data_IF_837166165467
#
_entry.id   IF_837166165467
#
_cell.length_a   1.000
_cell.length_b   1.000
_cell.length_c   1.000
_cell.angle_alpha   90.00
_cell.angle_beta   90.00
_cell.angle_gamma   90.00
#
_symmetry.space_group_name_H-M   'P 1'
#
loop_
_entity.id
_entity.type
_entity.pdbx_description
1 polymer ?
#
# COMPACT_ATOMS: atom_id res chain seq x y z
N UNK A 1 7.36 38.33 -4.96
CA UNK A 1 6.43 37.25 -4.42
C UNK A 1 7.49 36.46 -4.18
N UNK A 2 7.56 36.20 -2.68
CA UNK A 2 8.59 34.76 -1.95
C UNK A 2 7.57 33.54 -1.72
N UNK A 3 8.19 32.67 -2.22
CA UNK A 3 7.40 30.96 -2.26
C UNK A 3 8.05 30.46 -1.50
N UNK A 4 7.68 29.97 -0.45
CA UNK A 4 8.56 28.85 0.47
C UNK A 4 7.42 27.50 0.40
N UNK A 5 8.68 26.13 0.51
CA UNK A 5 7.57 25.16 0.13
C UNK A 5 7.93 24.85 1.79
N UNK A 6 6.94 24.24 2.54
CA UNK A 6 7.13 23.39 4.21
C UNK A 6 7.46 21.88 3.49
N UNK A 7 9.07 21.37 3.81
CA UNK A 7 9.38 20.21 3.82
C UNK A 7 8.94 18.84 5.22
N UNK A 8 8.92 18.09 4.33
CA UNK A 8 8.62 16.76 5.43
C UNK A 8 7.94 16.95 6.28
N UNK A 9 6.65 17.57 6.07
CA UNK A 9 5.42 17.89 6.93
C UNK A 9 4.56 16.54 6.92
N UNK A 10 4.36 15.97 5.41
CA UNK A 10 3.62 14.65 5.52
C UNK A 10 4.81 13.11 6.07
N UNK A 11 5.69 13.42 6.36
CA UNK A 11 6.83 11.88 6.36
C UNK A 11 6.01 10.98 7.29
N UNK A 12 4.82 11.47 8.50
CA UNK A 12 4.31 10.86 9.64
C UNK A 12 2.55 10.35 8.65
N UNK A 13 2.03 11.60 8.55
CA UNK A 13 0.23 11.55 8.01
C UNK A 13 0.75 10.54 6.81
N UNK A 14 1.32 10.56 5.62
CA UNK A 14 1.44 9.89 4.36
C UNK A 14 1.54 8.60 4.49
N UNK A 15 2.12 8.10 5.37
CA UNK A 15 2.70 6.67 5.58
C UNK A 15 1.49 5.99 6.48
N UNK A 16 0.96 6.44 7.39
CA UNK A 16 0.37 6.51 8.48
C UNK A 16 -1.34 5.92 7.27
N UNK A 17 -1.60 6.72 6.75
CA UNK A 17 -2.94 6.58 5.68
C UNK A 17 -2.77 5.51 4.63
N UNK A 18 -1.44 5.50 4.42
CA UNK A 18 -1.18 3.80 3.07
C UNK A 18 -1.23 3.06 4.05
N UNK A 19 -1.30 2.39 5.48
CA UNK A 19 -1.01 1.40 6.06
C UNK A 19 -2.58 1.63 6.40
N UNK A 20 -3.54 2.33 6.45
CA UNK A 20 -4.95 2.33 6.84
C UNK A 20 -5.70 2.02 5.68
N UNK A 21 -5.02 2.37 4.71
CA UNK A 21 -5.60 1.67 3.04
C UNK A 21 -5.29 0.60 3.04
N UNK A 22 -4.17 -0.22 3.11
CA UNK A 22 -3.86 -1.42 3.31
C UNK A 22 -4.62 -2.51 3.78
N UNK A 23 -5.15 -2.11 5.62
CA UNK A 23 -6.08 -3.11 6.13
C UNK A 23 -6.93 -2.66 5.51
N UNK A 24 -7.51 -1.36 5.10
CA UNK A 24 -8.87 -1.55 4.30
C UNK A 24 -9.14 -2.40 3.52
N UNK A 25 -7.98 -2.47 2.66
CA UNK A 25 -8.64 -3.64 1.43
C UNK A 25 -8.35 -4.81 1.94
N UNK A 26 -7.32 -5.15 2.43
CA UNK A 26 -7.25 -6.49 3.04
C UNK A 26 -8.05 -7.14 3.77
N UNK A 27 -8.94 -6.48 4.63
CA UNK A 27 -9.89 -6.69 5.29
C UNK A 27 -11.07 -6.07 4.84
N UNK A 28 -11.23 -6.21 3.54
CA UNK A 28 -12.58 -5.50 3.17
C UNK A 28 -13.54 -4.41 4.21
N UNK A 29 -12.84 -3.50 4.80
CA UNK A 29 -13.76 -2.78 5.93
C UNK A 29 -15.08 -1.92 5.45
N UNK A 30 -14.79 -1.27 3.91
CA UNK A 30 -15.70 -1.07 2.86
C UNK A 30 -16.78 -1.65 3.18
N UNK A 31 -16.90 -2.88 2.90
CA UNK A 31 -17.96 -4.04 2.54
C UNK A 31 -18.76 -4.36 3.59
N UNK A 32 -18.14 -4.45 5.00
CA UNK A 32 -18.46 -4.86 6.33
C UNK A 32 -19.22 -3.77 6.97
N UNK A 33 -18.16 -2.74 6.21
CA UNK A 33 -19.18 -1.29 6.62
C UNK A 33 -20.77 -0.79 6.34
N UNK A 34 -20.74 -1.24 5.20
CA UNK A 34 -22.17 -1.00 3.90
C UNK A 34 -23.29 -2.04 4.79
N UNK A 35 -22.79 -3.36 5.14
CA UNK A 35 -23.19 -4.67 5.19
C UNK A 35 -24.17 -4.29 6.74
N UNK A 36 -23.01 -3.57 7.54
CA UNK A 36 -23.71 -3.19 8.70
C UNK A 36 -24.58 -1.89 8.89
N UNK A 37 -24.76 -1.23 8.43
CA UNK A 37 -25.74 0.44 8.14
C UNK A 37 -27.08 -0.44 6.99
N UNK A 38 -26.73 -1.54 6.24
CA UNK A 38 -28.05 -2.36 5.74
C UNK A 38 -28.44 -2.93 6.64
N UNK A 39 -28.17 -2.98 7.71
CA UNK A 39 -28.62 -4.06 8.56
C UNK A 39 -28.37 -5.92 8.67
N UNK A 40 -27.73 -6.02 7.40
CA UNK A 40 -27.45 -7.59 7.21
C UNK A 40 -26.74 -8.32 7.93
N UNK A 41 -25.93 -7.99 8.68
CA UNK A 41 -25.60 -8.72 10.16
C UNK A 41 -27.04 -8.92 11.26
N UNK A 42 -27.71 -8.08 11.43
CA UNK A 42 -28.89 -8.47 12.49
C UNK A 42 -29.65 -9.44 11.38
N UNK A 43 -29.86 -9.24 10.27
CA UNK A 43 -30.77 -10.14 9.45
C UNK A 43 -29.84 -11.82 9.24
N UNK A 44 -28.79 -11.62 9.05
CA UNK A 44 -28.25 -13.15 9.03
C UNK A 44 -28.31 -14.01 9.69
N UNK A 45 -28.97 -13.82 11.43
CA UNK A 45 -29.17 -14.64 12.40
C UNK A 45 -28.26 -15.68 12.48
N UNK A 46 -26.87 -15.42 12.29
CA UNK A 46 -25.17 -16.40 12.28
C UNK A 46 -24.31 -15.30 13.15
N UNK A 47 -23.85 -16.32 13.91
CA UNK A 47 -22.98 -15.63 14.47
C UNK A 47 -21.55 -15.19 13.69
N UNK A 48 -21.49 -15.35 12.45
CA UNK A 48 -20.63 -14.52 11.26
C UNK A 48 -20.91 -14.60 10.20
N UNK A 49 -20.51 -14.09 8.57
CA UNK A 49 -20.84 -14.66 7.61
C UNK A 49 -19.38 -14.20 7.07
N UNK A 50 -19.36 -14.38 5.72
CA UNK A 50 -17.74 -14.54 5.09
C UNK A 50 -18.35 -14.22 3.72
N UNK A 51 -18.86 -13.07 3.59
CA UNK A 51 -19.21 -12.51 2.03
C UNK A 51 -18.16 -11.94 1.50
N UNK A 52 -17.22 -11.27 2.47
CA UNK A 52 -16.08 -10.47 1.91
C UNK A 52 -14.68 -11.41 2.43
N UNK A 53 -13.72 -11.35 1.16
CA UNK A 53 -12.22 -11.63 1.95
C UNK A 53 -11.84 -11.06 3.01
N UNK A 54 -11.55 -11.66 3.88
CA UNK A 54 -10.09 -11.70 4.95
C UNK A 54 -8.83 -12.23 4.57
N UNK A 55 -8.04 -11.47 4.74
CA UNK A 55 -6.68 -11.85 4.58
C UNK A 55 -5.35 -11.02 5.31
N UNK A 56 -4.55 -11.41 5.82
CA UNK A 56 -3.71 -11.13 6.90
C UNK A 56 -2.67 -10.62 6.03
N UNK A 57 -2.27 -9.26 7.01
CA UNK A 57 -1.11 -8.10 6.70
C UNK A 57 0.41 -8.89 6.61
N UNK A 58 0.44 -9.39 7.49
CA UNK A 58 1.32 -10.51 8.01
C UNK A 58 1.55 -11.15 6.96
N UNK A 59 3.22 -11.52 6.28
CA UNK A 59 3.38 -12.25 5.17
C UNK A 59 3.30 -12.20 3.87
N UNK A 60 2.37 -10.92 3.75
CA UNK A 60 2.09 -10.23 2.38
C UNK A 60 3.04 -9.40 1.79
N UNK A 61 2.98 -9.17 0.80
CA UNK A 61 4.28 -8.62 -0.46
C UNK A 61 4.08 -7.20 -0.62
N UNK A 62 4.30 -6.41 -0.11
CA UNK A 62 4.32 -4.82 -0.36
C UNK A 62 5.60 -4.20 -1.97
N UNK A 63 4.84 -4.07 -2.43
CA UNK A 63 5.68 -3.63 -3.96
C UNK A 63 6.08 -1.74 -4.07
N UNK A 64 6.89 -1.20 -3.44
CA UNK A 64 6.95 -0.03 -3.31
C UNK A 64 7.83 1.28 -4.55
N UNK A 65 6.77 1.97 -5.14
CA UNK A 65 7.34 2.88 -6.54
C UNK A 65 7.69 4.19 -5.60
N UNK A 66 8.99 4.39 -6.04
CA UNK A 66 9.50 5.29 -5.59
C UNK A 66 10.61 5.44 -4.41
N UNK A 67 11.50 4.88 -3.80
CA UNK A 67 12.18 4.74 -2.60
C UNK A 67 12.36 6.06 -1.91
N UNK A 68 11.93 7.48 -2.17
CA UNK A 68 12.03 8.55 -1.23
C UNK A 68 11.74 8.53 0.16
N UNK A 69 11.63 9.61 0.82
CA UNK A 69 11.25 9.74 2.00
C UNK A 69 9.85 9.03 2.29
N UNK A 70 8.97 9.25 1.60
CA UNK A 70 7.76 8.77 1.68
C UNK A 70 7.54 7.27 1.85
N UNK A 71 8.30 6.92 0.48
CA UNK A 71 8.48 5.42 0.39
C UNK A 71 9.16 4.82 1.13
N UNK A 72 10.10 5.33 1.61
CA UNK A 72 10.82 4.48 3.07
C UNK A 72 10.46 4.00 3.80
N UNK A 73 9.41 5.31 4.57
CA UNK A 73 8.77 5.07 5.73
C UNK A 73 7.82 4.50 5.55
N UNK A 74 6.89 4.00 4.81
CA UNK A 74 5.72 3.29 4.19
C UNK A 74 6.41 1.99 4.53
N UNK A 75 7.84 1.55 3.88
CA UNK A 75 8.10 0.59 3.83
C UNK A 75 8.59 -0.27 5.28
N UNK A 76 9.37 0.88 5.92
CA UNK A 76 9.66 0.68 6.82
C UNK A 76 8.90 0.17 8.32
N UNK A 77 7.40 1.42 8.03
CA UNK A 77 6.48 0.74 9.18
C UNK A 77 5.47 -0.78 8.21
N UNK A 78 5.41 -1.37 7.01
CA UNK A 78 5.02 -2.48 6.84
C UNK A 78 6.15 -3.33 6.76
N UNK A 79 7.41 -3.38 7.21
CA UNK A 79 8.31 -4.87 7.50
C UNK A 79 7.86 -4.53 8.95
N UNK A 80 7.67 -3.54 9.83
CA UNK A 80 7.15 -3.52 11.50
C UNK A 80 5.77 -4.59 11.30
N UNK A 81 5.20 -4.69 10.52
CA UNK A 81 3.58 -5.41 10.36
C UNK A 81 3.94 -6.62 10.08
N UNK A 82 5.43 -7.08 9.42
CA UNK A 82 5.72 -8.33 9.41
C UNK A 82 5.59 -8.50 8.04
N UNK A 83 5.25 -7.65 6.96
CA UNK A 83 4.92 -7.76 5.45
C UNK A 83 6.52 -7.68 4.90
N UNK A 84 6.66 -8.90 3.53
CA UNK A 84 7.76 -8.50 3.02
C UNK A 84 7.91 -7.09 2.28
N UNK A 85 9.21 -6.32 1.98
CA UNK A 85 8.95 -5.24 1.27
C UNK A 85 10.00 -5.28 -0.12
N UNK A 86 9.31 -4.81 -1.08
CA UNK A 86 9.95 -4.92 -1.97
C UNK A 86 10.48 -3.54 -3.34
N UNK A 87 11.41 -2.62 -2.96
CA UNK A 87 11.46 -1.56 -3.64
C UNK A 87 11.70 -1.47 -5.36
N UNK A 88 10.57 -1.43 -6.26
CA UNK A 88 10.62 -1.42 -7.43
C UNK A 88 11.72 -0.31 -8.77
N UNK A 89 12.75 -1.31 -8.93
CA UNK A 89 13.48 -0.26 -9.94
C UNK A 89 12.66 0.35 -10.98
N UNK A 90 12.99 1.68 -11.60
CA UNK A 90 12.47 2.15 -12.98
C UNK A 90 12.27 1.13 -14.04
N UNK A 91 10.94 1.34 -14.72
CA UNK A 91 10.34 0.27 -15.59
C UNK A 91 11.55 0.22 -16.74
N UNK A 92 12.13 0.98 -17.17
CA UNK A 92 13.30 0.71 -18.20
C UNK A 92 14.89 0.85 -17.85
N UNK A 93 15.30 0.63 -16.35
CA UNK A 93 16.38 0.22 -16.02
C UNK A 93 16.97 -1.21 -16.95
N UNK A 94 18.29 -0.51 -17.02
CA UNK A 94 19.55 -1.88 -17.74
C UNK A 94 19.89 -2.39 -16.35
N UNK A 95 20.26 -2.23 -15.19
CA UNK A 95 20.56 -2.50 -14.16
C UNK A 95 19.33 -2.30 -13.14
N UNK A 96 19.98 -3.70 -12.06
CA UNK A 96 19.21 -3.04 -11.20
C UNK A 96 20.11 -2.71 -9.86
N UNK A 97 19.57 -1.36 -9.22
CA UNK A 97 20.45 -0.96 -8.09
C UNK A 97 20.69 -1.75 -6.51
N UNK A 98 21.33 -1.84 -5.97
CA UNK A 98 21.16 -2.41 -4.47
C UNK A 98 20.10 -1.96 -3.94
N UNK A 99 19.34 -3.35 -3.20
CA UNK A 99 18.41 -2.46 -2.32
C UNK A 99 17.02 -2.03 -3.31
N UNK A 100 17.04 -1.83 -4.28
CA UNK A 100 16.00 -2.72 -5.52
C UNK A 100 15.33 -3.95 -6.31
N UNK A 101 14.59 -4.29 -6.77
CA UNK A 101 13.74 -5.18 -7.65
C UNK A 101 13.39 -4.99 -8.47
N UNK A 102 13.81 -5.61 -9.63
CA UNK A 102 13.60 -5.37 -11.06
C UNK A 102 12.03 -4.80 -11.59
N UNK A 103 11.46 -3.81 -12.12
CA UNK A 103 10.09 -3.47 -12.00
C UNK A 103 8.98 -4.54 -12.58
N UNK A 104 9.00 -5.49 -13.24
CA UNK A 104 8.57 -6.49 -13.72
C UNK A 104 8.55 -7.79 -12.83
N UNK A 105 9.16 -7.95 -11.72
CA UNK A 105 9.25 -8.62 -10.64
C UNK A 105 9.08 -8.03 -9.50
N UNK A 106 8.89 -7.06 -9.02
CA UNK A 106 8.01 -6.47 -7.92
C UNK A 106 6.52 -6.56 -8.75
N UNK A 107 6.21 -6.11 -9.76
CA UNK A 107 4.48 -6.73 -10.20
C UNK A 107 3.89 -8.43 -10.23
N UNK A 108 4.98 -9.31 -10.49
CA UNK A 108 4.72 -10.53 -10.16
C UNK A 108 4.45 -10.91 -8.39
N UNK A 109 5.39 -10.23 -8.01
CA UNK A 109 5.64 -11.23 -6.52
C UNK A 109 4.54 -10.14 -5.42
N UNK A 110 4.52 -8.80 -5.83
CA UNK A 110 3.37 -7.97 -4.95
C UNK A 110 1.74 -8.62 -4.79
N UNK A 111 1.19 -8.65 -3.66
CA UNK A 111 0.30 -8.19 -3.36
C UNK A 111 -0.10 -7.32 -3.59
N UNK A 112 0.15 -6.26 -2.79
CA UNK A 112 -0.22 -4.45 -3.05
C UNK A 112 0.84 -3.88 -3.57
N UNK A 113 1.05 -2.87 -4.31
CA UNK A 113 1.22 -2.32 -4.62
C UNK A 113 1.17 -0.45 -4.00
N UNK A 114 2.04 0.71 -4.10
CA UNK A 114 1.97 1.64 -3.47
C UNK A 114 2.85 2.50 -4.29
N UNK A 115 2.65 3.78 -4.49
CA UNK A 115 3.35 5.02 -5.42
C UNK A 115 3.57 5.76 -4.63
N UNK A 116 4.79 5.96 -4.50
CA UNK A 116 5.85 7.24 -4.07
C UNK A 116 6.47 7.87 -4.96
N UNK A 117 6.17 8.09 -6.40
CA UNK A 117 7.01 8.54 -7.16
C UNK A 117 6.32 9.89 -7.84
N UNK A 118 6.81 10.65 -8.15
CA UNK A 118 6.49 11.82 -9.57
C UNK A 118 5.98 11.14 -10.76
N UNK A 119 4.66 11.66 -11.28
CA UNK A 119 4.26 11.13 -12.62
C UNK A 119 4.87 11.89 -13.69
N UNK A 120 5.34 10.22 -14.12
CA UNK A 120 6.14 10.65 -15.26
C UNK A 120 5.91 10.36 -16.66
N UNK A 121 6.32 10.49 -17.34
CA UNK A 121 5.57 10.25 -19.00
C UNK A 121 5.55 8.60 -18.67
N UNK A 122 7.19 7.93 -18.43
CA UNK A 122 7.01 6.50 -18.15
C UNK A 122 5.89 5.43 -17.16
N UNK A 123 5.00 6.54 -16.27
CA UNK A 123 4.26 5.82 -15.57
C UNK A 123 2.56 6.52 -15.72
N UNK A 124 2.47 7.36 -16.89
CA UNK A 124 1.28 7.62 -17.95
C UNK A 124 1.19 6.00 -18.02
N UNK A 125 -0.39 5.78 -17.82
CA UNK A 125 -1.44 4.53 -18.08
C UNK A 125 -1.75 5.15 -19.14
#
# INVERSE_FOLDING_TARGET
MTVKNVTGYSVTTVPEHVLGMIFALKHSLAGWQRDQITGKWTESKQFCYFDYPITDVKGSTLGVFGKGCLGTEVGRLAELLGMKVLYAEHRNATTCREGYTPFEEVLKQADILTLHCALTETLKI
#
